data_IF_651203668497
#
_entry.id   IF_651203668497
#
_cell.length_a   1.000
_cell.length_b   1.000
_cell.length_c   1.000
_cell.angle_alpha   90.00
_cell.angle_beta   90.00
_cell.angle_gamma   90.00
#
_symmetry.space_group_name_H-M   'P 1'
#
loop_
_entity.id
_entity.type
_entity.pdbx_description
1 polymer ?
#
# COMPACT_ATOMS: atom_id res chain seq x y z
N UNK A 1 16.38 22.64 11.54
CA UNK A 1 15.74 21.07 11.67
C UNK A 1 14.43 20.88 10.65
N UNK A 2 14.12 20.32 10.27
CA UNK A 2 12.53 20.15 9.45
C UNK A 2 11.30 19.72 11.01
N UNK A 3 11.05 20.59 11.51
CA UNK A 3 10.52 20.20 12.37
C UNK A 3 8.56 19.71 11.90
N UNK A 4 8.45 18.37 12.49
CA UNK A 4 6.92 17.75 12.60
C UNK A 4 7.12 17.37 10.59
N UNK A 5 7.93 16.93 9.72
CA UNK A 5 8.11 16.73 8.78
C UNK A 5 7.87 15.06 8.50
N UNK A 6 6.91 14.40 9.15
CA UNK A 6 6.95 12.73 8.67
C UNK A 6 7.05 11.97 7.78
N UNK A 7 6.97 13.04 6.32
CA UNK A 7 7.00 12.50 4.88
C UNK A 7 8.39 12.26 4.55
N UNK A 8 9.01 10.62 3.76
CA UNK A 8 10.04 10.12 3.97
C UNK A 8 10.00 10.53 2.00
N UNK A 9 11.20 11.91 2.10
CA UNK A 9 11.63 12.26 0.48
C UNK A 9 12.50 11.06 -0.32
N UNK A 10 12.81 10.14 0.34
CA UNK A 10 13.64 9.09 -0.50
C UNK A 10 14.38 9.78 -2.30
N UNK A 11 15.19 10.80 -1.69
CA UNK A 11 15.77 11.26 -2.78
C UNK A 11 15.07 11.56 -3.85
N UNK A 12 14.03 12.00 -4.41
CA UNK A 12 12.76 11.91 -5.75
C UNK A 12 12.26 12.82 -5.34
N UNK A 13 12.02 13.43 -6.31
CA UNK A 13 10.62 14.33 -6.51
C UNK A 13 9.27 14.15 -6.61
N UNK A 14 8.20 14.63 -6.04
CA UNK A 14 6.72 14.29 -5.47
C UNK A 14 6.55 13.06 -6.83
N UNK A 15 6.61 12.84 -8.09
CA UNK A 15 5.79 12.11 -8.88
C UNK A 15 6.25 10.78 -9.24
N UNK A 16 7.69 10.86 -9.14
CA UNK A 16 8.66 9.83 -8.99
C UNK A 16 8.45 8.67 -7.58
N UNK A 17 8.41 9.64 -6.58
CA UNK A 17 7.90 9.43 -4.95
C UNK A 17 7.12 8.89 -5.18
N UNK A 18 5.78 9.49 -5.64
CA UNK A 18 4.43 8.91 -5.67
C UNK A 18 4.34 7.41 -6.50
N UNK A 19 5.05 7.19 -7.38
CA UNK A 19 4.91 6.02 -8.57
C UNK A 19 6.35 5.01 -8.11
N UNK A 20 6.95 5.15 -7.46
CA UNK A 20 8.07 4.17 -6.63
C UNK A 20 7.26 3.69 -5.56
N UNK A 21 6.40 4.61 -4.40
CA UNK A 21 5.61 4.40 -3.22
C UNK A 21 3.98 2.74 -3.97
N UNK A 22 3.49 3.62 -4.93
CA UNK A 22 3.07 2.76 -5.74
C UNK A 22 2.97 1.59 -6.22
N UNK A 23 4.23 1.13 -6.94
CA UNK A 23 4.91 0.25 -7.60
C UNK A 23 5.15 -0.82 -6.54
N UNK A 24 5.66 -0.55 -5.58
CA UNK A 24 6.05 -1.11 -4.67
C UNK A 24 5.13 -1.70 -3.54
N UNK A 25 3.46 -1.39 -3.23
CA UNK A 25 2.76 -1.79 -2.68
C UNK A 25 1.98 -2.44 -3.42
N UNK A 26 1.72 -2.83 -5.19
CA UNK A 26 1.60 -3.17 -5.71
C UNK A 26 2.13 -4.52 -6.13
N UNK A 27 3.75 -4.31 -5.95
CA UNK A 27 4.38 -5.71 -5.78
C UNK A 27 4.21 -6.44 -4.61
N UNK A 28 4.24 -5.56 -3.42
CA UNK A 28 3.84 -5.89 -2.30
C UNK A 28 3.05 -7.20 -1.90
N UNK A 29 1.73 -6.65 -2.53
CA UNK A 29 0.54 -7.25 -2.36
C UNK A 29 0.27 -8.42 -3.15
N UNK A 30 1.18 -8.16 -4.70
CA UNK A 30 0.87 -9.48 -5.65
C UNK A 30 1.48 -10.94 -4.94
N UNK A 31 3.37 -10.33 -4.09
CA UNK A 31 4.05 -11.18 -3.99
C UNK A 31 3.91 -11.64 -2.44
N UNK A 32 3.45 -10.72 -1.71
CA UNK A 32 3.72 -10.76 0.07
C UNK A 32 4.94 -10.86 0.62
N UNK A 33 5.79 -10.82 -0.04
CA UNK A 33 7.23 -11.08 -0.01
C UNK A 33 8.45 -9.78 -0.95
N UNK A 34 8.85 -8.85 -0.53
CA UNK A 34 9.60 -8.17 -1.38
C UNK A 34 10.79 -8.29 -0.59
N UNK A 35 12.11 -7.77 -1.39
CA UNK A 35 13.26 -7.43 -1.18
C UNK A 35 13.35 -5.69 -1.69
N UNK A 36 13.51 -4.86 -0.45
CA UNK A 36 13.72 -3.89 -0.73
C UNK A 36 14.77 -2.81 0.21
N UNK A 37 15.00 -1.84 0.12
CA UNK A 37 15.66 -0.95 1.29
C UNK A 37 15.04 -0.99 2.70
N UNK A 38 15.85 -0.55 3.79
CA UNK A 38 14.70 -0.13 4.89
C UNK A 38 13.99 1.08 4.62
N UNK A 39 14.49 2.39 4.14
CA UNK A 39 14.32 3.67 3.63
C UNK A 39 12.38 3.38 3.01
N UNK A 40 12.85 2.60 2.21
CA UNK A 40 11.85 1.98 1.30
C UNK A 40 10.25 1.41 2.19
N UNK A 41 10.96 0.42 2.98
CA UNK A 41 9.97 -0.45 3.75
C UNK A 41 9.55 0.72 4.83
N UNK A 42 10.01 1.34 5.34
CA UNK A 42 9.08 1.87 5.93
C UNK A 42 8.29 3.27 5.79
N UNK A 43 8.64 3.43 4.68
CA UNK A 43 7.77 4.48 3.53
C UNK A 43 6.63 3.76 3.12
N UNK A 44 6.69 2.50 2.86
CA UNK A 44 5.68 1.29 2.16
C UNK A 44 4.65 1.01 3.36
N UNK A 45 5.12 0.91 4.36
CA UNK A 45 4.58 0.36 5.13
C UNK A 45 2.81 0.62 5.75
N UNK A 46 2.94 2.63 5.93
CA UNK A 46 1.80 2.71 6.37
C UNK A 46 0.63 2.71 5.26
N UNK A 47 1.35 2.76 3.71
CA UNK A 47 0.46 2.63 2.61
C UNK A 47 -0.23 1.72 2.35
N UNK A 48 0.90 0.22 2.62
CA UNK A 48 0.36 -1.24 2.76
C UNK A 48 -0.64 -1.67 3.46
N UNK A 49 -0.63 -1.14 4.74
CA UNK A 49 -1.61 -0.78 5.66
C UNK A 49 -2.94 -0.66 5.49
N UNK A 50 -3.06 1.05 5.11
CA UNK A 50 -4.24 1.57 4.53
C UNK A 50 -4.90 0.94 3.47
N UNK A 51 -4.06 -0.12 2.19
CA UNK A 51 -4.60 -0.67 1.51
C UNK A 51 -5.64 -2.40 2.10
N UNK A 52 -4.44 -2.49 3.13
CA UNK A 52 -5.32 -3.77 3.06
C UNK A 52 -6.59 -3.16 4.68
N UNK A 53 -6.59 -2.30 4.80
CA UNK A 53 -7.69 -1.74 5.81
C UNK A 53 -8.82 -1.36 5.60
N UNK A 54 -8.57 -0.59 3.85
CA UNK A 54 -9.84 -0.89 2.98
C UNK A 54 -10.11 -2.12 2.65
N UNK A 55 -9.39 -2.82 2.14
CA UNK A 55 -9.78 -4.51 1.74
C UNK A 55 -10.78 -5.05 3.23
N UNK A 56 -10.74 -5.15 4.31
CA UNK A 56 -11.72 -5.48 5.39
C UNK A 56 -12.86 -4.61 5.38
N UNK A 57 -12.85 -3.62 4.58
CA UNK A 57 -14.25 -3.27 4.66
C UNK A 57 -15.35 -3.68 3.92
N UNK A 58 -14.47 -4.38 2.67
CA UNK A 58 -15.32 -5.03 1.12
C UNK A 58 -16.28 -3.72 0.73
N UNK A 59 -16.20 -2.66 0.75
CA UNK A 59 -17.49 -2.01 -0.18
C UNK A 59 -16.82 -1.17 -1.32
N UNK A 60 -17.88 -1.10 -1.93
CA UNK A 60 -18.20 -0.36 -3.38
C UNK A 60 -16.92 0.42 -3.33
N UNK A 61 -17.01 1.27 -2.46
CA UNK A 61 -16.39 2.91 -2.17
C UNK A 61 -14.62 2.34 -2.15
N UNK A 62 -14.92 1.87 -1.25
CA UNK A 62 -13.19 1.30 -0.92
C UNK A 62 -12.63 0.60 -1.86
N UNK A 63 -13.32 -0.03 -2.58
CA UNK A 63 -12.51 -0.87 -3.98
C UNK A 63 -12.09 0.14 -5.07
N UNK A 64 -13.13 1.19 -4.96
CA UNK A 64 -12.52 2.45 -6.38
C UNK A 64 -11.55 3.16 -5.57
N UNK A 65 -11.19 3.38 -3.96
CA UNK A 65 -10.03 4.13 -3.48
C UNK A 65 -9.03 2.99 -3.74
N UNK A 66 -8.84 1.79 -3.93
CA UNK A 66 -7.77 0.98 -4.05
C UNK A 66 -7.45 0.99 -5.97
N UNK A 67 -8.51 0.71 -6.64
CA UNK A 67 -8.17 0.50 -7.95
C UNK A 67 -7.58 2.01 -8.29
N UNK A 68 -7.85 3.10 -7.77
CA UNK A 68 -7.00 4.75 -7.51
C UNK A 68 -5.69 4.43 -7.55
N UNK A 69 -5.06 3.44 -6.48
CA UNK A 69 -4.12 3.76 -6.03
C UNK A 69 -3.50 2.30 -6.61
N UNK A 70 -3.54 1.25 -6.69
CA UNK A 70 -2.87 -0.15 -7.29
C UNK A 70 -3.18 -0.32 -8.79
N UNK A 71 -1.69 -0.61 -9.39
CA UNK A 71 -1.65 -0.71 -11.11
C UNK A 71 -2.67 -1.62 -11.40
N UNK A 72 -2.38 -2.90 -11.02
CA UNK A 72 -2.86 -3.91 -11.37
C UNK A 72 -4.32 -4.10 -10.93
N UNK A 73 -5.31 -4.28 -11.68
CA UNK A 73 -6.67 -4.92 -11.23
C UNK A 73 -6.39 -6.84 -10.71
N UNK A 74 -5.70 -7.55 -11.12
CA UNK A 74 -5.69 -8.75 -10.88
C UNK A 74 -5.54 -8.79 -8.76
N UNK A 75 -4.51 -7.78 -8.68
CA UNK A 75 -3.98 -7.95 -7.00
C UNK A 75 -5.22 -7.17 -6.42
N UNK A 76 -6.03 -6.25 -6.71
CA UNK A 76 -7.08 -6.09 -6.18
C UNK A 76 -8.13 -7.19 -5.72
N UNK A 77 -8.23 -8.15 -6.65
CA UNK A 77 -9.11 -8.94 -7.01
C UNK A 77 -8.79 -9.44 -5.33
N UNK A 78 -7.37 -10.29 -5.27
CA UNK A 78 -6.52 -10.55 -4.51
C UNK A 78 -6.34 -10.33 -2.92
N UNK A 79 -6.65 -8.84 -3.19
CA UNK A 79 -6.43 -8.36 -1.49
C UNK A 79 -7.86 -7.80 -1.10
N UNK A 80 -9.04 -7.97 -1.94
CA UNK A 80 -10.33 -8.10 -1.26
C UNK A 80 -10.84 -9.71 -0.91
N UNK A 81 -10.55 -10.74 -1.73
CA UNK A 81 -10.87 -11.92 -1.75
C UNK A 81 -9.84 -12.68 -0.71
N UNK A 82 -8.52 -12.48 -0.61
CA UNK A 82 -8.04 -13.58 0.44
C UNK A 82 -7.18 -12.75 1.59
N UNK A 83 -7.10 -11.50 1.29
CA UNK A 83 -5.74 -10.63 1.83
C UNK A 83 -6.82 -10.00 2.54
N UNK A 84 -7.54 -9.58 2.83
CA UNK A 84 -8.91 -8.55 3.56
C UNK A 84 -9.20 -9.46 4.48
N UNK A 85 -10.10 -10.62 4.04
CA UNK A 85 -10.65 -11.56 5.07
C UNK A 85 -9.61 -12.37 6.29
N UNK A 86 -8.30 -12.86 5.57
CA UNK A 86 -7.30 -12.94 6.26
C UNK A 86 -6.71 -12.38 7.83
N UNK A 87 -6.95 -11.06 7.55
CA UNK A 87 -6.53 -9.71 8.85
C UNK A 87 -8.18 -9.38 9.28
N UNK A 88 -9.40 -9.93 8.75
CA UNK A 88 -10.24 -9.54 9.69
C UNK A 88 -10.28 -9.13 10.85
N UNK A 89 -9.68 -9.78 11.74
CA UNK A 89 -9.61 -9.61 12.91
C UNK A 89 -8.54 -9.32 13.81
N UNK A 90 -7.58 -8.69 12.82
CA UNK A 90 -6.13 -8.13 13.46
C UNK A 90 -6.47 -6.72 13.70
N UNK A 91 -6.54 -6.01 14.49
CA UNK A 91 -5.98 -4.75 15.01
C UNK A 91 -4.10 -4.19 14.41
N UNK A 92 -4.39 -3.47 13.56
CA UNK A 92 -3.25 -3.39 13.19
C UNK A 92 -2.14 -4.42 11.76
#
# INVERSE_FOLDING_TARGET
MRHLVKKKKLRRNTAQRRALLRNLVTSFLEKERIRTTLAKAKATRPLAEKMITLARKDTLHAKRQTLRFIYKKPVVKKLFEEIGPRFSERPG
#
